data_IF_122288171184
#
_entry.id   IF_122288171184
#
_cell.length_a   1.000
_cell.length_b   1.000
_cell.length_c   1.000
_cell.angle_alpha   90.00
_cell.angle_beta   90.00
_cell.angle_gamma   90.00
#
_symmetry.space_group_name_H-M   'P 1'
#
loop_
_entity.id
_entity.type
_entity.pdbx_description
1 polymer ?
#
# COMPACT_ATOMS: atom_id res chain seq x y z
N UNK A 1 19.43 -49.52 -12.34
CA UNK A 1 18.53 -49.22 -12.54
C UNK A 1 18.71 -48.27 -10.82
N UNK A 2 19.38 -48.82 -9.91
CA UNK A 2 19.56 -48.44 -8.85
C UNK A 2 20.54 -46.84 -8.72
N UNK A 3 21.61 -46.53 -9.70
CA UNK A 3 22.03 -45.74 -9.80
C UNK A 3 21.73 -44.39 -10.25
N UNK A 4 20.25 -43.95 -10.53
CA UNK A 4 19.67 -43.06 -10.58
C UNK A 4 18.85 -42.10 -9.78
N UNK A 5 18.95 -42.78 -8.29
CA UNK A 5 18.17 -41.90 -7.38
C UNK A 5 19.63 -41.64 -6.52
N UNK A 6 20.87 -41.83 -6.73
CA UNK A 6 21.73 -40.89 -5.79
C UNK A 6 21.77 -39.68 -5.81
N UNK A 7 21.50 -39.03 -6.85
CA UNK A 7 21.25 -37.77 -6.70
C UNK A 7 20.04 -37.02 -5.93
N UNK A 8 19.26 -37.76 -5.39
CA UNK A 8 18.30 -37.31 -5.21
C UNK A 8 18.18 -37.85 -3.32
N UNK A 9 19.09 -38.39 -2.58
CA UNK A 9 18.84 -38.77 -1.35
C UNK A 9 18.45 -37.52 -0.04
N UNK A 10 18.48 -36.10 -0.80
CA UNK A 10 17.81 -35.14 -0.04
C UNK A 10 15.83 -34.88 -0.30
N UNK A 11 15.30 -35.81 -0.99
CA UNK A 11 13.82 -35.55 -1.32
C UNK A 11 13.37 -36.72 0.54
N UNK A 12 13.85 -37.75 0.49
CA UNK A 12 13.27 -38.37 1.83
C UNK A 12 14.00 -38.60 2.78
N UNK A 13 14.81 -37.44 3.39
CA UNK A 13 15.31 -37.29 4.44
C UNK A 13 14.04 -36.80 5.34
N UNK A 14 13.97 -37.21 6.94
CA UNK A 14 13.40 -37.02 7.69
C UNK A 14 13.73 -35.52 7.96
N UNK A 15 12.43 -34.95 8.82
CA UNK A 15 12.47 -33.56 9.29
C UNK A 15 13.65 -33.53 10.42
N UNK A 16 14.47 -32.45 10.49
CA UNK A 16 15.28 -32.81 11.57
C UNK A 16 16.64 -32.84 11.35
N UNK A 17 16.77 -33.36 10.15
CA UNK A 17 18.23 -34.24 9.65
C UNK A 17 19.06 -33.58 9.12
N UNK A 18 20.47 -33.91 9.13
CA UNK A 18 21.45 -33.01 8.65
C UNK A 18 22.32 -33.55 7.84
N UNK A 19 21.96 -32.88 6.63
CA UNK A 19 22.89 -33.77 5.26
C UNK A 19 24.13 -32.61 5.28
N UNK A 20 24.95 -33.51 5.10
CA UNK A 20 26.63 -32.84 5.13
C UNK A 20 26.87 -32.75 3.13
N UNK A 21 27.50 -31.06 2.99
CA UNK A 21 28.15 -31.12 1.90
C UNK A 21 29.38 -30.68 2.50
N UNK A 22 30.17 -31.56 1.50
CA UNK A 22 31.92 -30.79 1.84
C UNK A 22 32.22 -29.70 0.65
N UNK A 23 32.96 -28.92 1.36
CA UNK A 23 33.87 -27.27 0.66
C UNK A 23 34.88 -27.86 0.54
N UNK A 24 35.24 -27.56 -0.83
CA UNK A 24 36.22 -27.41 -1.04
C UNK A 24 36.76 -26.33 -2.10
N UNK A 25 37.94 -25.48 -2.27
CA UNK A 25 38.76 -24.25 -2.57
C UNK A 25 39.50 -25.06 -4.17
N UNK A 26 38.91 -24.24 -5.48
CA UNK A 26 39.82 -24.68 -6.64
C UNK A 26 40.10 -23.47 -7.31
N UNK A 27 40.96 -23.13 -8.15
CA UNK A 27 41.14 -22.74 -9.33
C UNK A 27 40.07 -22.37 -10.21
N UNK A 28 38.87 -21.56 -10.36
CA UNK A 28 37.74 -21.21 -11.52
C UNK A 28 37.99 -21.69 -12.13
N UNK A 29 37.21 -22.91 -13.09
CA UNK A 29 37.51 -23.18 -14.44
C UNK A 29 36.12 -21.73 -15.33
N UNK A 30 35.77 -22.64 -16.45
CA UNK A 30 35.06 -21.59 -17.72
C UNK A 30 33.35 -22.41 -17.20
N UNK A 31 33.19 -23.54 -16.39
CA UNK A 31 32.00 -24.19 -15.78
C UNK A 31 31.98 -22.79 -14.20
N UNK A 32 32.70 -22.36 -13.85
CA UNK A 32 32.12 -21.42 -12.29
C UNK A 32 31.40 -20.36 -13.06
N UNK A 33 30.40 -19.89 -12.31
CA UNK A 33 29.04 -18.91 -12.91
C UNK A 33 29.73 -17.50 -12.76
N UNK A 34 30.98 -17.28 -11.93
CA UNK A 34 31.89 -16.15 -11.48
C UNK A 34 33.11 -16.33 -11.94
N UNK A 35 33.26 -17.35 -13.32
CA UNK A 35 34.82 -17.05 -14.04
C UNK A 35 34.98 -15.80 -14.43
N UNK A 36 36.01 -15.19 -13.86
CA UNK A 36 36.95 -13.96 -14.65
C UNK A 36 36.32 -12.96 -13.78
N UNK A 37 35.73 -12.93 -12.79
CA UNK A 37 34.97 -12.02 -12.31
C UNK A 37 35.54 -12.59 -10.84
N UNK A 38 36.14 -11.29 -9.80
CA UNK A 38 36.71 -11.48 -8.71
C UNK A 38 37.93 -12.60 -8.22
N UNK A 39 37.47 -13.32 -7.18
CA UNK A 39 38.75 -14.20 -6.56
C UNK A 39 39.24 -15.04 -8.32
N UNK A 40 40.52 -15.00 -8.35
CA UNK A 40 40.69 -16.27 -9.21
C UNK A 40 40.19 -17.87 -8.64
N UNK A 41 40.12 -18.08 -7.47
CA UNK A 41 39.54 -19.20 -6.66
C UNK A 41 38.34 -19.04 -6.60
N UNK A 42 37.33 -20.52 -6.69
CA UNK A 42 35.85 -20.78 -6.20
C UNK A 42 35.80 -21.56 -5.66
N UNK A 43 34.72 -21.53 -4.72
CA UNK A 43 34.06 -23.23 -4.02
C UNK A 43 33.89 -23.69 -4.68
N UNK A 44 33.90 -25.20 -4.56
CA UNK A 44 33.74 -26.31 -5.24
C UNK A 44 32.79 -27.65 -4.09
N UNK A 45 31.69 -27.47 -4.05
CA UNK A 45 30.89 -27.95 -3.11
C UNK A 45 30.27 -29.75 -3.96
N UNK A 46 30.81 -31.41 -3.13
CA UNK A 46 30.52 -32.44 -3.34
C UNK A 46 31.03 -32.44 -4.93
N UNK A 47 32.87 -31.96 -5.28
CA UNK A 47 33.18 -32.09 -6.26
C UNK A 47 32.62 -31.56 -7.51
N UNK A 48 31.37 -30.28 -7.21
CA UNK A 48 31.01 -29.90 -8.44
C UNK A 48 31.45 -27.85 -8.20
N UNK A 49 32.20 -27.94 -9.01
CA UNK A 49 32.31 -26.21 -9.45
C UNK A 49 31.26 -25.23 -9.19
N UNK A 50 31.00 -24.76 -8.07
CA UNK A 50 30.26 -23.25 -7.80
C UNK A 50 28.63 -23.90 -8.19
N UNK A 51 28.42 -25.02 -7.75
CA UNK A 51 26.68 -25.43 -7.91
C UNK A 51 25.51 -24.30 -7.28
N UNK A 52 24.43 -24.25 -8.12
CA UNK A 52 23.24 -23.69 -8.16
C UNK A 52 23.06 -25.06 -6.78
N UNK A 53 22.58 -24.36 -5.61
CA UNK A 53 22.04 -24.87 -4.23
C UNK A 53 20.17 -25.07 -4.61
N UNK A 54 19.64 -26.10 -4.05
CA UNK A 54 18.70 -25.84 -3.49
C UNK A 54 17.82 -26.81 -2.23
N UNK A 55 17.74 -25.89 -1.33
CA UNK A 55 17.35 -26.50 0.18
C UNK A 55 15.97 -26.25 1.05
N UNK A 56 15.31 -27.37 1.23
CA UNK A 56 13.85 -27.36 2.13
C UNK A 56 14.03 -27.23 3.17
N UNK A 57 13.00 -26.43 3.48
CA UNK A 57 12.84 -26.24 4.97
C UNK A 57 12.67 -27.52 6.10
N UNK A 58 13.27 -27.31 7.25
CA UNK A 58 12.71 -28.04 8.33
C UNK A 58 14.31 -29.32 8.28
N UNK A 59 15.43 -28.41 7.66
CA UNK A 59 16.80 -29.33 7.62
C UNK A 59 18.07 -28.31 8.00
N UNK A 60 18.47 -29.00 8.20
CA UNK A 60 19.88 -28.69 8.68
C UNK A 60 21.39 -28.78 7.49
N UNK A 61 21.92 -28.10 7.09
CA UNK A 61 22.93 -28.20 5.77
C UNK A 61 24.26 -27.56 6.48
N UNK A 62 24.97 -28.72 6.41
CA UNK A 62 25.94 -28.78 6.88
C UNK A 62 27.06 -28.36 5.62
N UNK A 63 27.78 -27.53 5.93
CA UNK A 63 29.32 -27.13 4.96
C UNK A 63 30.59 -27.31 5.22
N UNK A 64 31.31 -28.23 5.33
CA UNK A 64 32.26 -28.67 6.15
C UNK A 64 33.48 -29.35 5.26
N UNK A 65 34.89 -28.45 5.65
CA UNK A 65 36.04 -28.67 4.73
C UNK A 65 36.30 -27.33 4.30
N UNK A 66 36.41 -26.73 3.64
CA UNK A 66 37.37 -25.41 3.53
C UNK A 66 36.38 -24.19 3.03
N UNK A 67 36.19 -24.19 4.95
CA UNK A 67 34.91 -23.17 5.15
C UNK A 67 35.54 -21.64 6.36
N UNK A 68 37.20 -22.22 6.43
CA UNK A 68 37.60 -21.15 7.28
C UNK A 68 39.08 -20.87 6.64
N UNK A 69 39.90 -20.02 7.68
CA UNK A 69 41.11 -19.54 7.26
C UNK A 69 40.99 -18.46 5.97
N UNK A 70 41.71 -18.16 4.76
CA UNK A 70 42.04 -17.76 4.14
C UNK A 70 40.48 -17.42 3.33
N UNK A 71 39.68 -18.45 3.47
CA UNK A 71 38.48 -18.71 2.66
C UNK A 71 37.33 -18.37 3.42
N UNK A 72 36.63 -17.70 4.72
CA UNK A 72 35.49 -18.47 4.93
C UNK A 72 34.35 -18.46 4.76
N UNK A 73 33.68 -19.46 4.57
CA UNK A 73 32.16 -19.57 4.07
C UNK A 73 31.06 -19.01 4.33
N UNK A 74 30.59 -18.06 4.03
CA UNK A 74 29.23 -17.30 4.91
C UNK A 74 28.38 -17.48 3.56
N UNK A 75 27.05 -16.80 4.12
CA UNK A 75 25.87 -16.75 3.42
C UNK A 75 25.16 -14.89 3.20
N UNK A 76 24.81 -14.65 2.06
CA UNK A 76 23.97 -13.43 2.16
C UNK A 76 23.24 -13.56 1.23
N UNK A 77 22.18 -12.46 1.27
CA UNK A 77 21.45 -12.09 0.43
C UNK A 77 21.21 -12.09 -0.54
N UNK A 78 22.72 -11.46 -1.26
CA UNK A 78 23.01 -11.17 -2.50
C UNK A 78 24.42 -11.41 -3.10
N UNK A 79 24.78 -11.91 -4.43
CA UNK A 79 26.04 -11.98 -4.76
C UNK A 79 27.05 -11.04 -4.00
N UNK A 80 27.23 -9.81 -4.49
CA UNK A 80 27.79 -8.97 -4.04
C UNK A 80 27.90 -8.72 -3.06
N UNK A 81 27.42 -9.32 -1.73
CA UNK A 81 27.83 -9.49 -0.37
C UNK A 81 27.43 -8.21 0.48
N UNK A 82 26.58 -7.59 -0.06
CA UNK A 82 26.23 -6.27 1.09
C UNK A 82 26.11 -6.28 1.70
N UNK A 83 24.93 -7.75 2.39
CA UNK A 83 24.54 -8.25 3.24
C UNK A 83 24.21 -9.64 4.01
N UNK A 84 25.48 -9.90 4.94
CA UNK A 84 25.28 -11.25 5.34
C UNK A 84 24.15 -11.36 5.80
N UNK A 85 23.70 -12.58 5.43
CA UNK A 85 22.80 -13.94 6.26
C UNK A 85 23.20 -14.49 7.55
N UNK A 86 22.52 -14.33 8.90
CA UNK A 86 23.25 -15.00 9.89
C UNK A 86 21.85 -15.76 10.59
N UNK A 87 21.11 -15.81 10.13
CA UNK A 87 19.26 -16.04 11.28
C UNK A 87 20.14 -17.93 10.57
N UNK A 88 19.71 -18.53 11.92
CA UNK A 88 19.56 -20.19 11.91
C UNK A 88 21.45 -20.42 11.25
N UNK A 89 22.71 -19.59 10.74
CA UNK A 89 23.66 -20.10 11.11
C UNK A 89 24.80 -20.34 12.21
N UNK A 90 25.48 -21.38 12.18
CA UNK A 90 26.11 -21.63 12.99
C UNK A 90 27.47 -22.00 12.30
N UNK A 91 28.51 -20.88 12.81
CA UNK A 91 30.18 -21.40 12.63
C UNK A 91 31.04 -22.40 13.65
N UNK A 92 31.35 -23.50 13.05
CA UNK A 92 31.72 -24.46 13.72
C UNK A 92 32.97 -24.20 12.93
N UNK A 93 34.11 -25.44 14.29
CA UNK A 93 35.50 -25.68 13.83
C UNK A 93 35.16 -26.64 12.68
N UNK A 94 35.84 -26.06 11.29
CA UNK A 94 35.82 -27.00 9.80
C UNK A 94 34.33 -27.10 9.33
N UNK A 95 33.38 -26.29 9.78
CA UNK A 95 31.92 -26.62 9.61
C UNK A 95 31.71 -25.03 9.74
N UNK A 96 30.15 -24.72 8.75
CA UNK A 96 29.31 -24.19 8.99
C UNK A 96 28.10 -24.56 8.75
N UNK A 97 26.91 -24.69 9.30
CA UNK A 97 25.62 -25.45 9.59
C UNK A 97 24.46 -23.84 9.01
N UNK A 98 23.71 -24.45 8.31
CA UNK A 98 22.46 -23.71 8.17
C UNK A 98 21.27 -24.03 8.41
N UNK A 99 20.75 -24.01 9.16
CA UNK A 99 19.27 -24.38 9.43
C UNK A 99 18.49 -23.89 8.79
N UNK A 100 17.76 -24.30 7.54
CA UNK A 100 16.97 -24.06 6.93
C UNK A 100 15.50 -23.97 7.20
N UNK A 101 14.20 -22.80 7.33
CA UNK A 101 13.12 -23.04 8.24
C UNK A 101 12.09 -22.44 7.07
N UNK A 102 11.09 -22.36 7.47
CA UNK A 102 10.01 -21.58 6.32
C UNK A 102 10.16 -20.19 6.47
N UNK A 103 10.89 -19.41 7.46
CA UNK A 103 11.26 -18.13 7.42
C UNK A 103 12.21 -17.75 6.69
N UNK A 104 13.07 -18.90 6.43
CA UNK A 104 14.60 -18.71 5.75
C UNK A 104 14.16 -18.50 4.32
N UNK A 105 14.92 -16.85 3.58
CA UNK A 105 14.70 -16.28 2.52
C UNK A 105 14.72 -17.07 0.93
N UNK A 106 13.70 -17.77 0.24
CA UNK A 106 13.81 -17.96 -1.26
C UNK A 106 14.89 -17.97 -1.63
N UNK A 107 15.91 -16.74 -1.79
CA UNK A 107 17.13 -16.78 -2.29
C UNK A 107 18.21 -16.03 -1.52
N UNK A 108 19.54 -17.08 -1.42
CA UNK A 108 20.58 -16.79 -0.62
C UNK A 108 22.01 -17.14 -1.85
N UNK A 109 22.91 -16.24 -0.77
CA UNK A 109 24.07 -16.69 -1.83
C UNK A 109 25.29 -17.02 -0.67
N UNK A 110 26.17 -18.19 -1.19
CA UNK A 110 27.08 -18.62 -0.30
C UNK A 110 28.13 -18.10 -0.76
N UNK A 111 28.94 -17.43 -0.30
CA UNK A 111 30.29 -16.72 -0.73
C UNK A 111 31.72 -16.93 0.35
N UNK A 112 32.69 -16.35 -0.28
CA UNK A 112 33.40 -16.18 0.83
C UNK A 112 33.02 -14.49 1.71
N UNK A 113 33.69 -14.59 2.55
CA UNK A 113 33.63 -13.47 3.27
C UNK A 113 35.38 -12.35 3.18
N UNK A 114 36.01 -12.88 2.76
CA UNK A 114 36.99 -12.14 2.36
C UNK A 114 37.27 -12.25 0.70
N UNK A 115 36.87 -12.92 0.37
CA UNK A 115 37.23 -12.44 -1.92
C UNK A 115 35.86 -12.69 -2.20
N UNK A 116 35.82 -12.13 -2.88
CA UNK A 116 34.27 -11.24 -3.84
C UNK A 116 34.01 -12.74 -5.13
N UNK A 117 32.85 -13.33 -5.19
CA UNK A 117 32.75 -13.91 -6.24
C UNK A 117 32.62 -15.85 -6.28
N UNK A 118 33.18 -16.12 -5.12
CA UNK A 118 33.25 -17.60 -4.77
C UNK A 118 32.53 -18.41 -5.21
N UNK A 119 31.94 -18.04 -5.00
CA UNK A 119 30.45 -18.99 -4.76
C UNK A 119 28.87 -18.78 -5.64
N UNK A 120 28.04 -19.08 -5.42
CA UNK A 120 26.81 -19.24 -6.27
C UNK A 120 25.25 -19.26 -5.33
N UNK A 121 24.55 -19.21 -6.06
CA UNK A 121 23.16 -18.64 -5.61
C UNK A 121 22.50 -19.59 -4.86
N UNK A 122 22.02 -19.49 -3.89
CA UNK A 122 21.10 -21.15 -3.15
C UNK A 122 19.40 -20.46 -3.62
N UNK A 123 18.92 -21.51 -4.10
CA UNK A 123 17.29 -21.78 -3.88
C UNK A 123 16.53 -22.29 -2.42
N UNK A 124 16.17 -21.52 -1.47
CA UNK A 124 15.16 -22.11 -0.32
C UNK A 124 13.90 -22.48 -0.90
N UNK A 125 13.40 -23.42 -0.62
CA UNK A 125 11.70 -24.05 -0.78
C UNK A 125 10.60 -23.08 -0.07
N UNK A 126 11.24 -22.04 0.18
CA UNK A 126 10.06 -21.64 1.33
C UNK A 126 9.57 -20.26 0.44
N UNK A 127 8.48 -19.64 1.19
CA UNK A 127 7.75 -18.64 0.03
C UNK A 127 7.93 -17.51 0.81
N UNK A 128 9.48 -17.36 1.50
CA UNK A 128 9.30 -15.98 1.89
C UNK A 128 10.36 -15.44 1.05
N UNK A 129 10.04 -14.04 0.69
CA UNK A 129 10.92 -13.03 -0.17
C UNK A 129 11.52 -12.09 0.91
N UNK A 130 12.82 -12.10 1.38
CA UNK A 130 13.23 -11.42 2.27
C UNK A 130 14.44 -10.80 1.86
N UNK A 131 14.43 -9.61 1.72
CA UNK A 131 15.66 -8.98 0.93
C UNK A 131 15.93 -7.67 1.67
N UNK A 132 17.20 -7.26 2.02
CA UNK A 132 17.48 -5.86 2.95
C UNK A 132 17.20 -4.61 1.79
N UNK A 133 17.00 -5.05 0.70
CA UNK A 133 16.85 -3.76 -0.99
C UNK A 133 15.59 -3.75 -0.87
N UNK A 134 14.76 -4.87 -0.26
CA UNK A 134 13.33 -4.72 -1.18
C UNK A 134 13.00 -6.34 -2.20
N UNK A 135 12.47 -6.54 -2.29
CA UNK A 135 12.00 -7.73 -3.83
C UNK A 135 11.02 -6.85 -4.87
N UNK A 136 11.41 -7.30 -6.79
CA UNK A 136 10.33 -6.93 -7.45
C UNK A 136 9.71 -8.36 -7.66
N UNK A 137 8.27 -7.81 -7.67
CA UNK A 137 7.70 -9.22 -8.36
C UNK A 137 7.76 -8.57 -9.85
N UNK A 138 7.72 -9.25 -10.96
CA UNK A 138 6.83 -9.52 -12.29
C UNK A 138 5.66 -10.14 -12.45
N UNK A 139 4.74 -9.29 -12.64
CA UNK A 139 4.05 -10.22 -12.64
C UNK A 139 2.71 -9.96 -11.61
N UNK A 140 1.45 -10.76 -11.70
CA UNK A 140 0.64 -10.67 -10.29
C UNK A 140 1.03 -11.24 -9.24
N UNK A 141 0.48 -10.24 -7.93
CA UNK A 141 1.43 -11.05 -6.58
C UNK A 141 -0.18 -10.99 -5.93
N UNK A 142 -0.50 -11.98 -5.56
CA UNK A 142 -2.00 -12.92 -4.92
C UNK A 142 -1.71 -12.88 -3.28
N UNK A 143 -2.72 -12.35 -2.62
CA UNK A 143 -1.98 -11.62 -1.04
C UNK A 143 -3.09 -12.06 -0.30
N UNK A 144 -3.69 -12.70 0.84
CA UNK A 144 -5.03 -12.92 1.19
C UNK A 144 -4.67 -11.09 2.54
N UNK A 145 -3.62 -10.71 2.38
CA UNK A 145 -3.42 -9.24 3.09
C UNK A 145 -2.27 -9.15 3.00
N UNK A 146 -2.37 -7.67 2.81
CA UNK A 146 -0.56 -6.82 2.92
C UNK A 146 -0.68 -6.17 4.40
N UNK A 147 0.18 -6.74 5.44
CA UNK A 147 0.66 -5.66 6.44
C UNK A 147 2.17 -4.94 5.98
N UNK A 148 1.17 -3.47 6.72
CA UNK A 148 2.63 -2.71 6.62
C UNK A 148 1.78 -1.22 6.07
N UNK A 149 2.60 -0.18 5.63
CA UNK A 149 2.59 0.72 4.83
C UNK A 149 2.86 0.64 3.63
N UNK A 150 1.65 0.54 2.48
CA UNK A 150 2.03 1.03 1.38
C UNK A 150 2.41 2.43 0.75
N UNK A 151 4.21 2.49 0.25
CA UNK A 151 4.49 3.34 -0.48
C UNK A 151 4.93 3.45 -1.75
N UNK A 152 4.26 4.50 -2.51
CA UNK A 152 4.14 4.60 -3.41
C UNK A 152 2.57 4.88 -4.39
N UNK A 153 2.95 5.09 -5.60
CA UNK A 153 1.08 5.27 -6.27
C UNK A 153 0.16 3.75 -6.38
N UNK A 154 -0.59 3.70 -6.11
CA UNK A 154 -1.67 2.92 -6.60
C UNK A 154 -2.01 2.85 -7.89
N UNK A 155 -1.92 2.06 -9.01
CA UNK A 155 -2.10 2.44 -9.98
C UNK A 155 -3.74 1.01 -10.59
N UNK A 156 -4.96 1.97 -10.70
CA UNK A 156 -6.25 0.51 -10.58
C UNK A 156 -6.71 0.94 -9.53
N UNK A 157 -7.68 -0.23 -9.49
CA UNK A 157 -9.22 0.23 -8.66
C UNK A 157 -8.77 -0.43 -7.41
N UNK A 158 -9.10 0.28 -6.11
CA UNK A 158 -9.18 -0.15 -4.84
C UNK A 158 -10.48 -0.75 -4.30
N UNK A 159 -10.45 -1.72 -4.76
CA UNK A 159 -11.95 -2.65 -4.19
C UNK A 159 -11.99 -3.03 -2.07
N UNK A 160 -12.83 -2.27 -1.50
CA UNK A 160 -13.08 -2.40 -0.19
C UNK A 160 -12.97 -1.29 0.33
N UNK A 161 -13.25 -1.14 1.94
CA UNK A 161 -12.87 0.03 2.73
C UNK A 161 -11.40 0.58 3.04
N UNK A 162 -11.60 1.89 2.57
CA UNK A 162 -10.39 2.71 2.67
C UNK A 162 -11.07 3.07 4.20
N UNK A 163 -9.56 2.80 5.00
CA UNK A 163 -9.99 2.88 6.90
C UNK A 163 -8.67 4.21 6.63
N UNK A 164 -8.71 5.29 7.50
CA UNK A 164 -8.05 6.73 7.50
C UNK A 164 -8.16 7.83 6.71
N UNK A 165 -6.96 8.85 6.60
CA UNK A 165 -7.22 10.05 5.95
C UNK A 165 -6.77 9.88 4.42
N UNK A 166 -7.73 10.58 3.53
CA UNK A 166 -7.37 10.57 2.26
C UNK A 166 -6.89 11.98 1.99
N UNK A 167 -5.19 12.09 2.04
CA UNK A 167 -4.71 13.41 1.85
C UNK A 167 -4.14 13.59 0.96
N UNK A 168 -4.69 14.74 -0.33
CA UNK A 168 -4.37 15.32 -1.14
C UNK A 168 -5.66 15.25 -2.48
N UNK A 169 -6.11 14.97 -3.61
CA UNK A 169 -7.11 15.39 -3.95
C UNK A 169 -7.83 14.24 -4.26
N UNK A 170 -9.08 14.24 -4.12
CA UNK A 170 -9.73 13.08 -5.26
C UNK A 170 -10.61 13.57 -6.07
N UNK A 171 -10.01 13.08 -7.47
CA UNK A 171 -10.94 13.24 -8.68
C UNK A 171 -11.58 11.99 -8.97
N UNK A 172 -12.90 12.05 -9.34
CA UNK A 172 -13.75 11.06 -9.65
C UNK A 172 -15.07 11.66 -9.01
N UNK A 173 -15.88 10.60 -9.09
CA UNK A 173 -17.11 10.49 -8.71
C UNK A 173 -17.50 9.59 -7.28
N UNK A 174 -18.04 10.40 -6.14
CA UNK A 174 -17.81 9.49 -5.12
C UNK A 174 -19.31 9.32 -4.76
N UNK A 175 -19.98 8.09 -4.77
CA UNK A 175 -20.96 7.20 -5.19
C UNK A 175 -21.15 6.65 -3.66
N UNK A 176 -22.15 7.21 -3.50
CA UNK A 176 -23.07 7.25 -1.52
C UNK A 176 -23.02 8.93 -0.57
N UNK A 177 -22.97 7.96 0.42
CA UNK A 177 -23.12 9.46 0.81
C UNK A 177 -21.63 9.81 1.72
N UNK A 178 -21.65 11.16 1.60
CA UNK A 178 -20.55 11.61 2.10
C UNK A 178 -20.81 12.37 3.76
N UNK A 179 -20.28 11.41 5.07
CA UNK A 179 -20.54 11.61 6.13
C UNK A 179 -19.30 12.52 6.61
N UNK A 180 -19.75 13.75 7.54
CA UNK A 180 -18.85 14.05 8.75
C UNK A 180 -19.08 14.23 9.57
N UNK A 181 -18.20 13.87 11.13
CA UNK A 181 -18.38 14.09 12.24
C UNK A 181 -17.58 15.62 13.00
N UNK A 182 -17.94 16.31 11.74
CA UNK A 182 -16.66 17.72 12.05
C UNK A 182 -17.18 18.12 10.79
N UNK A 183 -16.78 19.51 10.79
CA UNK A 183 -16.92 20.47 9.67
C UNK A 183 -16.50 20.17 8.23
N UNK A 184 -17.56 20.17 7.26
CA UNK A 184 -16.98 20.67 5.95
C UNK A 184 -16.66 21.73 5.15
N UNK A 185 -15.59 21.72 4.47
CA UNK A 185 -15.20 23.39 3.72
C UNK A 185 -15.25 23.01 2.87
N UNK A 186 -15.85 23.89 1.91
CA UNK A 186 -15.66 23.90 0.44
C UNK A 186 -15.33 25.50 0.35
N UNK A 187 -13.74 25.37 -0.31
CA UNK A 187 -12.99 27.01 -0.42
C UNK A 187 -13.27 27.72 -1.21
N UNK A 188 -14.13 26.83 -1.99
CA UNK A 188 -14.44 27.76 -3.66
C UNK A 188 -15.86 27.78 -4.22
N UNK A 189 -16.36 26.86 -5.05
CA UNK A 189 -17.86 26.70 -4.70
C UNK A 189 -18.80 25.07 -4.76
N UNK A 190 -19.86 24.92 -3.97
CA UNK A 190 -20.73 24.15 -3.84
C UNK A 190 -21.45 24.06 -5.22
N UNK A 191 -21.64 23.35 -6.07
CA UNK A 191 -22.44 22.87 -7.48
C UNK A 191 -22.97 21.77 -6.91
N UNK A 192 -24.72 22.00 -6.56
CA UNK A 192 -25.33 20.62 -6.49
C UNK A 192 -26.20 20.46 -7.85
N UNK A 193 -26.06 19.15 -8.17
CA UNK A 193 -26.74 19.05 -9.49
C UNK A 193 -27.46 17.74 -9.32
N UNK A 194 -29.04 17.67 -10.11
CA UNK A 194 -29.70 16.61 -10.12
C UNK A 194 -30.15 16.33 -11.48
N UNK A 195 -29.39 14.74 -11.36
CA UNK A 195 -29.29 13.87 -12.08
C UNK A 195 -30.89 12.94 -13.13
N UNK A 196 -31.32 13.14 -12.46
CA UNK A 196 -33.01 12.44 -12.18
C UNK A 196 -34.01 13.47 -12.80
N UNK A 197 -33.84 14.64 -13.19
CA UNK A 197 -34.81 16.03 -13.77
C UNK A 197 -35.68 16.34 -12.65
N UNK A 198 -35.43 15.96 -11.44
CA UNK A 198 -35.95 16.92 -10.69
C UNK A 198 -34.82 18.63 -10.22
N UNK A 199 -35.57 19.34 -9.53
CA UNK A 199 -34.85 20.58 -9.20
C UNK A 199 -33.63 19.75 -8.20
N UNK A 200 -32.33 20.84 -8.18
CA UNK A 200 -31.24 20.16 -7.06
C UNK A 200 -31.93 21.12 -5.51
N UNK A 201 -31.20 20.53 -4.47
CA UNK A 201 -31.95 20.93 -3.08
C UNK A 201 -30.79 20.97 -1.95
N UNK A 202 -30.80 21.43 -1.38
CA UNK A 202 -30.00 21.47 -0.31
C UNK A 202 -31.06 21.40 1.37
N UNK A 203 -31.15 20.60 1.99
CA UNK A 203 -31.71 20.63 3.47
C UNK A 203 -30.83 20.74 4.12
N UNK A 204 -31.22 21.14 5.67
CA UNK A 204 -30.68 22.00 6.86
C UNK A 204 -31.79 21.21 7.62
N UNK A 205 -31.46 19.91 8.35
CA UNK A 205 -31.84 19.12 9.29
C UNK A 205 -32.06 20.13 10.61
N UNK A 206 -32.76 20.22 11.27
CA UNK A 206 -32.60 20.93 13.38
C UNK A 206 -32.20 19.96 13.86
N UNK A 207 -31.87 18.98 13.63
CA UNK A 207 -31.58 17.57 14.67
C UNK A 207 -31.49 16.21 14.01
N UNK A 208 -30.68 15.64 14.44
CA UNK A 208 -29.96 13.74 13.60
C UNK A 208 -31.45 13.05 14.06
N UNK A 209 -32.57 13.23 15.17
CA UNK A 209 -33.12 11.68 15.66
C UNK A 209 -35.00 12.39 14.56
N UNK A 210 -35.15 13.54 14.29
CA UNK A 210 -36.28 14.05 14.50
C UNK A 210 -36.54 14.62 13.02
N UNK A 211 -36.74 14.26 12.04
CA UNK A 211 -36.79 14.96 10.67
C UNK A 211 -37.47 15.89 10.34
N UNK A 212 -37.39 16.88 10.88
CA UNK A 212 -37.64 18.31 10.10
C UNK A 212 -37.03 19.09 9.50
N UNK A 213 -36.87 19.58 8.61
CA UNK A 213 -35.69 20.57 7.89
C UNK A 213 -36.07 21.97 7.42
N UNK A 214 -35.31 22.94 6.84
CA UNK A 214 -35.59 23.48 6.05
C UNK A 214 -34.62 23.13 4.43
N UNK A 215 -35.62 23.31 3.74
CA UNK A 215 -34.81 23.41 2.07
C UNK A 215 -34.94 24.44 1.59
N UNK A 216 -33.65 24.90 0.93
CA UNK A 216 -33.33 25.55 -0.45
C UNK A 216 -33.38 24.49 -1.41
N UNK A 217 -34.44 24.91 -2.75
CA UNK A 217 -34.37 24.01 -3.72
C UNK A 217 -34.50 25.36 -4.74
N UNK A 218 -34.09 24.64 -6.21
CA UNK A 218 -33.94 25.51 -7.40
C UNK A 218 -35.41 25.19 -7.85
N UNK A 219 -35.86 25.96 -8.72
CA UNK A 219 -36.99 26.40 -9.28
C UNK A 219 -37.00 25.00 -10.24
N UNK A 220 -38.12 24.51 -10.80
CA UNK A 220 -38.04 24.19 -11.84
C UNK A 220 -37.94 24.06 -12.87
N UNK A 221 -36.83 23.50 -14.22
CA UNK A 221 -36.28 23.99 -15.64
C UNK A 221 -37.06 25.04 -16.36
N UNK A 222 -38.39 24.68 -16.46
CA UNK A 222 -39.18 25.70 -17.46
C UNK A 222 -39.81 26.74 -16.42
N UNK A 223 -39.56 27.22 -15.04
CA UNK A 223 -39.42 28.73 -14.76
C UNK A 223 -38.35 29.62 -14.68
N UNK A 224 -37.59 28.94 -14.72
CA UNK A 224 -35.86 29.53 -15.39
C UNK A 224 -36.14 30.37 -16.43
N UNK A 225 -35.61 31.48 -16.40
CA UNK A 225 -35.01 32.77 -17.10
C UNK A 225 -33.79 33.12 -16.65
N UNK A 226 -32.52 32.45 -17.64
CA UNK A 226 -30.99 32.73 -17.86
C UNK A 226 -30.55 32.29 -16.24
N UNK A 227 -29.84 32.46 -15.41
CA UNK A 227 -28.32 32.02 -14.53
C UNK A 227 -28.95 33.30 -13.31
N UNK A 228 -30.10 33.09 -12.88
CA UNK A 228 -29.96 34.39 -11.62
C UNK A 228 -29.77 34.66 -10.52
N UNK A 229 -29.21 35.42 -9.87
CA UNK A 229 -28.28 35.08 -8.60
C UNK A 229 -28.40 35.61 -7.43
N UNK A 230 -29.41 35.00 -6.22
CA UNK A 230 -29.76 35.45 -5.29
C UNK A 230 -28.33 35.65 -4.27
N UNK A 231 -28.67 37.51 -3.68
CA UNK A 231 -26.89 37.58 -3.06
C UNK A 231 -27.62 37.85 -1.73
N UNK A 232 -27.00 37.27 -0.96
CA UNK A 232 -27.39 36.94 0.50
C UNK A 232 -26.87 38.50 1.25
N UNK A 233 -27.77 39.03 2.39
CA UNK A 233 -27.08 40.32 2.98
C UNK A 233 -25.84 39.85 3.60
N UNK A 234 -24.62 41.07 3.53
CA UNK A 234 -23.50 40.41 4.43
C UNK A 234 -23.74 41.21 5.97
N UNK A 235 -25.26 41.41 6.23
CA UNK A 235 -25.44 42.07 7.81
C UNK A 235 -26.39 40.41 8.56
N UNK A 236 -26.12 40.16 9.79
CA UNK A 236 -27.19 39.09 10.60
C UNK A 236 -28.75 39.87 10.11
N UNK A 237 -29.41 38.76 9.69
CA UNK A 237 -30.84 38.85 9.89
C UNK A 237 -31.31 37.52 9.32
N UNK A 238 -32.86 37.88 8.74
CA UNK A 238 -33.77 37.57 8.61
C UNK A 238 -34.12 37.19 7.31
N UNK A 239 -34.35 36.17 6.35
CA UNK A 239 -34.61 36.07 4.84
C UNK A 239 -36.57 35.97 5.00
N UNK A 240 -36.83 36.58 4.40
CA UNK A 240 -38.48 36.95 4.33
C UNK A 240 -39.02 36.00 3.08
N UNK A 241 -40.07 35.12 3.81
CA UNK A 241 -41.06 34.40 2.85
C UNK A 241 -41.94 34.90 1.92
N UNK A 242 -42.23 34.26 1.19
CA UNK A 242 -42.98 34.88 -0.09
C UNK A 242 -44.73 35.01 0.27
N UNK A 243 -44.86 34.28 1.95
CA UNK A 243 -45.80 34.72 2.74
C UNK A 243 -46.13 35.58 3.01
N UNK A 244 -45.34 36.26 3.65
CA UNK A 244 -44.74 37.81 3.88
C UNK A 244 -45.49 37.83 5.37
N UNK A 245 -45.17 37.54 6.25
CA UNK A 245 -45.53 38.20 7.17
C UNK A 245 -44.15 39.02 7.77
N UNK A 246 -44.41 40.14 7.27
CA UNK A 246 -43.88 41.57 7.28
C UNK A 246 -43.30 41.87 8.94
N UNK A 247 -44.39 41.18 9.81
CA UNK A 247 -44.55 41.83 11.33
C UNK A 247 -42.99 42.19 12.08
N UNK A 248 -41.97 41.67 11.61
CA UNK A 248 -40.55 41.78 11.93
C UNK A 248 -39.72 42.93 11.22
N UNK A 249 -40.39 43.30 10.18
CA UNK A 249 -39.34 44.28 9.37
C UNK A 249 -40.01 45.72 10.09
N UNK A 250 -38.78 46.31 10.93
CA UNK A 250 -38.28 47.46 10.90
C UNK A 250 -37.79 48.74 10.00
N UNK A 251 -37.38 49.52 10.22
CA UNK A 251 -37.39 50.40 9.10
C UNK A 251 -37.67 50.65 7.72
N UNK A 252 -38.61 49.78 7.26
CA UNK A 252 -39.10 49.60 6.02
C UNK A 252 -39.08 51.70 5.23
N UNK A 253 -38.25 51.50 4.24
CA UNK A 253 -38.43 52.80 3.56
C UNK A 253 -39.48 52.89 2.59
N UNK A 254 -40.12 53.87 3.25
CA UNK A 254 -42.28 53.96 2.54
C UNK A 254 -41.93 54.34 1.16
N UNK A 255 -40.57 55.33 0.90
CA UNK A 255 -40.36 55.49 -0.80
C UNK A 255 -40.39 54.25 -1.41
N UNK A 256 -40.19 53.48 -1.46
CA UNK A 256 -40.11 52.10 -1.58
C UNK A 256 -41.15 51.17 -2.07
N UNK A 257 -42.10 51.24 -1.39
CA UNK A 257 -43.74 50.98 -1.39
C UNK A 257 -44.44 52.05 -2.68
N UNK A 258 -44.46 51.17 -4.45
CA UNK A 258 -44.58 51.78 -5.18
C UNK A 258 -46.43 51.13 -5.75
N UNK A 259 -46.68 50.39 -5.02
CA UNK A 259 -47.90 49.66 -5.20
C UNK A 259 -48.51 49.06 -4.08
N UNK A 260 -49.81 49.23 -4.24
CA UNK A 260 -50.71 48.33 -3.04
C UNK A 260 -51.38 49.49 -2.30
N UNK A 261 -52.18 49.37 -1.19
CA UNK A 261 -53.16 49.62 -0.37
C UNK A 261 -52.26 49.52 1.42
N UNK A 262 -51.86 50.40 2.33
CA UNK A 262 -51.45 50.47 3.56
C UNK A 262 -53.07 51.17 4.33
N UNK A 263 -53.82 50.17 4.95
CA UNK A 263 -54.71 50.06 5.73
C UNK A 263 -54.65 51.33 6.49
N UNK A 264 -55.51 51.96 7.21
CA UNK A 264 -55.58 53.14 7.92
C UNK A 264 -54.89 53.11 9.03
N UNK A 265 -55.75 52.03 9.92
CA UNK A 265 -55.35 51.63 10.92
C UNK A 265 -53.52 51.72 11.14
N UNK A 266 -53.12 51.42 10.16
CA UNK A 266 -51.75 51.41 10.29
C UNK A 266 -50.89 52.55 10.39
N UNK A 267 -51.90 53.55 10.06
CA UNK A 267 -51.25 55.14 10.04
C UNK A 267 -51.56 55.45 11.23
N UNK A 268 -50.21 56.25 11.87
CA UNK A 268 -50.62 57.03 13.17
C UNK A 268 -51.40 58.05 12.62
N UNK A 269 -52.36 58.37 13.54
CA UNK A 269 -52.55 59.83 13.16
C UNK A 269 -52.20 60.68 13.82
N UNK A 270 -51.34 61.78 13.10
CA UNK A 270 -50.53 62.76 13.32
C UNK A 270 -51.16 63.48 14.36
#
# INVERSE_FOLDING_TARGET
TAAQFSGYSHLIAPHGSTTTITVAVATKTTAHRYYGTGSSNGYVLDNVESPFLTLTPGRTYRFSGSVAGSHPFRFYYDAGKTTQYTTGVTVGSGYVDLEVTDTTPTVLHYQCSSHGYMGNAIQVNSNVVDTPSGGTVRGTLTATAFSGPLTGNVTGDVTGDLTGDVTGDLTGDVTGDITSSGNSQFTNRLQLKSTDGTPARLDFYCESSNAHYLRLQAPPHAQFSGNPTVVLPNSAGTLLLSDGSGASLTNLNASNISSGTIGAARIPTL
#
